data_IF_568035652858
#
_entry.id   IF_568035652858
#
_cell.length_a   1.000
_cell.length_b   1.000
_cell.length_c   1.000
_cell.angle_alpha   90.00
_cell.angle_beta   90.00
_cell.angle_gamma   90.00
#
_symmetry.space_group_name_H-M   'P 1'
#
loop_
_entity.id
_entity.type
_entity.pdbx_description
1 polymer ?
#
# COMPACT_ATOMS: atom_id res chain seq x y z
N UNK A 1 13.60 -23.48 -16.31
CA UNK A 1 14.68 -22.94 -15.79
C UNK A 1 14.70 -23.13 -13.94
N UNK A 2 15.47 -23.31 -13.57
CA UNK A 2 16.15 -23.89 -11.94
C UNK A 2 15.60 -22.52 -11.19
N UNK A 3 14.91 -23.34 -10.15
CA UNK A 3 14.80 -22.05 -9.02
C UNK A 3 15.84 -21.57 -8.32
N UNK A 4 16.15 -20.41 -8.57
CA UNK A 4 17.21 -20.19 -7.76
C UNK A 4 16.47 -19.39 -6.58
N UNK A 5 16.79 -20.24 -5.27
CA UNK A 5 16.51 -19.86 -4.19
C UNK A 5 17.39 -18.60 -4.02
N UNK A 6 16.74 -17.41 -3.19
CA UNK A 6 17.81 -16.22 -3.01
C UNK A 6 19.17 -16.50 -2.36
N UNK A 7 19.85 -16.08 -2.57
CA UNK A 7 21.18 -16.49 -1.47
C UNK A 7 21.24 -15.23 -0.61
N UNK A 8 21.12 -15.09 1.17
CA UNK A 8 20.82 -14.61 1.76
C UNK A 8 22.58 -14.58 2.53
N UNK A 9 23.44 -16.01 2.40
CA UNK A 9 24.43 -16.20 2.69
C UNK A 9 25.75 -14.87 2.91
N UNK A 10 26.73 -14.89 3.63
CA UNK A 10 27.41 -13.80 4.05
C UNK A 10 27.46 -12.84 5.05
N UNK A 11 28.14 -11.59 5.24
CA UNK A 11 28.17 -10.66 6.24
C UNK A 11 26.87 -9.29 6.01
N UNK A 12 26.01 -9.34 6.92
CA UNK A 12 24.62 -8.46 7.03
C UNK A 12 25.06 -6.73 8.14
N UNK A 13 25.12 -6.12 7.76
CA UNK A 13 25.08 -4.72 8.70
C UNK A 13 23.98 -4.12 9.10
N UNK A 14 23.68 -4.62 9.97
CA UNK A 14 22.35 -3.60 10.57
C UNK A 14 22.52 -1.97 10.48
N UNK A 15 21.18 -1.40 11.00
CA UNK A 15 21.26 0.51 10.79
C UNK A 15 22.31 0.58 11.88
N UNK A 16 22.53 -0.36 12.90
CA UNK A 16 22.54 0.26 14.82
C UNK A 16 24.78 0.14 14.14
N UNK A 17 24.88 -0.27 13.01
CA UNK A 17 26.48 -0.47 12.63
C UNK A 17 27.09 -1.71 13.07
N UNK A 18 26.23 -3.03 13.83
CA UNK A 18 26.79 -4.22 13.75
C UNK A 18 26.74 -5.01 12.97
N UNK A 19 27.34 -6.22 13.07
CA UNK A 19 27.52 -6.89 11.49
C UNK A 19 27.25 -7.96 12.34
N UNK A 20 25.92 -8.67 11.54
CA UNK A 20 25.48 -10.58 11.26
C UNK A 20 26.51 -11.57 10.23
N UNK A 21 26.97 -12.26 10.55
CA UNK A 21 27.29 -13.70 10.03
C UNK A 21 25.87 -14.70 9.51
N UNK A 22 25.77 -14.67 8.02
CA UNK A 22 24.66 -15.49 7.73
C UNK A 22 25.17 -16.85 7.36
N UNK A 23 24.91 -17.77 7.77
CA UNK A 23 24.84 -18.98 7.13
C UNK A 23 23.31 -19.38 6.69
N UNK A 24 23.62 -19.46 5.58
CA UNK A 24 22.41 -20.19 4.99
C UNK A 24 22.28 -21.79 4.19
N UNK A 25 21.15 -22.70 4.50
CA UNK A 25 21.33 -23.83 4.47
C UNK A 25 19.70 -24.41 3.59
N UNK A 26 20.10 -24.34 2.64
CA UNK A 26 18.31 -23.85 1.57
C UNK A 26 17.71 -23.45 1.79
N UNK A 27 16.38 -23.02 2.17
CA UNK A 27 15.37 -22.01 2.38
C UNK A 27 15.65 -21.62 4.00
N UNK A 28 16.24 -22.27 5.10
CA UNK A 28 16.57 -22.02 6.16
C UNK A 28 17.81 -21.13 6.24
N UNK A 29 18.00 -19.85 7.38
CA UNK A 29 19.32 -19.64 7.69
C UNK A 29 19.55 -19.19 9.40
N UNK A 30 20.52 -18.86 9.40
CA UNK A 30 20.88 -18.66 10.75
C UNK A 30 21.61 -17.17 10.77
N UNK A 31 21.29 -16.47 11.50
CA UNK A 31 22.58 -15.34 11.87
C UNK A 31 22.97 -14.79 12.96
N UNK A 32 24.86 -14.89 13.21
CA UNK A 32 25.11 -14.44 14.30
C UNK A 32 25.53 -13.18 14.25
N UNK A 33 25.63 -12.30 15.49
CA UNK A 33 25.77 -10.85 15.59
C UNK A 33 27.26 -11.22 15.89
N UNK A 34 28.18 -10.40 15.44
CA UNK A 34 29.68 -10.51 15.64
C UNK A 34 29.33 -9.32 17.00
N UNK A 35 30.38 -9.96 18.28
CA UNK A 35 30.69 -9.54 19.16
C UNK A 35 29.89 -9.62 20.31
N UNK A 36 28.38 -9.66 20.27
CA UNK A 36 27.05 -10.40 21.23
C UNK A 36 27.00 -11.78 21.12
N UNK A 37 27.66 -12.11 20.25
CA UNK A 37 26.97 -13.87 19.71
C UNK A 37 25.64 -14.33 19.62
N UNK A 38 24.60 -13.24 19.93
CA UNK A 38 23.72 -12.97 19.92
C UNK A 38 22.77 -13.79 18.59
N UNK A 39 21.95 -14.56 18.46
CA UNK A 39 21.33 -15.55 17.79
C UNK A 39 20.28 -14.99 16.82
N UNK A 40 20.08 -15.25 15.52
CA UNK A 40 18.72 -15.22 14.86
C UNK A 40 18.23 -16.08 14.00
N UNK A 41 17.65 -16.61 13.67
CA UNK A 41 17.25 -18.16 12.69
C UNK A 41 15.48 -17.91 11.80
N UNK A 42 15.56 -17.75 10.78
CA UNK A 42 15.20 -17.51 9.88
C UNK A 42 14.35 -18.57 8.82
N UNK A 43 13.44 -18.20 7.88
CA UNK A 43 13.11 -18.90 6.51
C UNK A 43 12.72 -18.23 5.65
N UNK A 44 12.89 -18.37 4.07
CA UNK A 44 13.23 -17.91 3.03
C UNK A 44 11.43 -18.10 2.52
N UNK A 45 10.62 -17.36 2.42
CA UNK A 45 9.07 -17.92 1.97
C UNK A 45 8.80 -17.23 0.08
N UNK A 46 8.74 -18.01 -0.32
CA UNK A 46 8.29 -17.18 -1.70
C UNK A 46 6.81 -16.75 -1.12
N UNK A 47 6.76 -15.46 -2.17
CA UNK A 47 5.69 -14.63 -1.48
C UNK A 47 4.15 -14.64 -2.81
N UNK A 48 5.46 -15.28 -4.27
CA UNK A 48 3.81 -15.09 -5.08
C UNK A 48 4.21 -16.59 -5.77
N UNK A 49 3.35 -17.44 -6.33
CA UNK A 49 3.40 -18.46 -6.99
C UNK A 49 2.67 -17.83 -8.20
N UNK A 50 3.25 -17.60 -9.10
CA UNK A 50 3.05 -17.28 -10.31
C UNK A 50 4.02 -17.53 -11.03
N UNK A 51 3.71 -18.54 -12.20
CA UNK A 51 4.86 -19.00 -12.80
C UNK A 51 5.21 -18.19 -13.59
N UNK A 52 4.88 -16.86 -13.57
CA UNK A 52 5.61 -15.78 -15.04
C UNK A 52 6.60 -14.52 -14.27
N UNK A 53 6.50 -14.90 -12.94
CA UNK A 53 7.08 -13.70 -12.24
C UNK A 53 8.52 -14.23 -11.72
N UNK A 54 9.62 -13.25 -11.47
CA UNK A 54 10.70 -13.97 -10.61
C UNK A 54 10.26 -13.62 -9.14
N UNK A 55 10.12 -14.79 -8.51
CA UNK A 55 9.83 -15.11 -7.00
C UNK A 55 10.07 -13.77 -6.18
N UNK A 56 8.90 -13.03 -5.81
CA UNK A 56 8.91 -12.06 -4.85
C UNK A 56 9.22 -12.83 -3.23
N UNK A 57 10.46 -12.52 -2.89
CA UNK A 57 10.52 -13.65 -1.49
C UNK A 57 10.69 -12.49 -0.18
N UNK A 58 10.19 -13.13 0.92
CA UNK A 58 9.93 -12.78 2.57
C UNK A 58 10.80 -13.32 2.99
N UNK A 59 11.73 -13.05 3.73
CA UNK A 59 12.17 -13.31 5.06
C UNK A 59 11.75 -13.02 6.26
N UNK A 60 11.45 -14.75 7.04
CA UNK A 60 10.71 -14.56 8.47
C UNK A 60 11.49 -14.72 9.09
N UNK A 61 12.52 -13.58 9.89
CA UNK A 61 13.73 -14.03 10.86
C UNK A 61 12.92 -14.11 12.58
N UNK A 62 13.70 -14.70 13.08
CA UNK A 62 13.50 -14.52 14.71
C UNK A 62 14.30 -14.79 15.41
N UNK A 63 14.56 -13.32 16.42
CA UNK A 63 15.46 -13.14 16.65
C UNK A 63 15.47 -13.68 18.31
N UNK A 64 16.72 -14.44 18.83
CA UNK A 64 16.84 -14.94 20.12
C UNK A 64 15.11 -16.00 20.38
N UNK A 65 14.68 -16.42 19.75
CA UNK A 65 13.55 -17.45 20.07
C UNK A 65 12.11 -16.70 20.17
N UNK A 66 11.95 -15.16 20.21
CA UNK A 66 11.32 -14.52 20.93
C UNK A 66 10.38 -13.38 19.74
N UNK A 67 11.24 -12.71 18.70
CA UNK A 67 10.74 -11.63 17.97
C UNK A 67 10.31 -11.93 16.79
N UNK A 68 9.53 -12.17 15.87
CA UNK A 68 9.49 -12.19 14.37
C UNK A 68 9.24 -11.15 13.64
N UNK A 69 10.37 -11.53 13.05
CA UNK A 69 10.45 -9.80 11.77
C UNK A 69 10.26 -10.54 10.12
N UNK A 70 9.15 -9.88 9.71
CA UNK A 70 9.09 -9.89 8.36
C UNK A 70 10.04 -9.15 7.40
N UNK A 71 11.24 -9.63 6.77
CA UNK A 71 12.10 -8.47 5.76
C UNK A 71 11.77 -8.51 4.63
N UNK A 72 11.88 -7.66 3.74
CA UNK A 72 11.18 -7.52 2.24
C UNK A 72 12.58 -7.04 2.15
N UNK A 73 13.00 -7.88 0.80
CA UNK A 73 14.51 -7.95 0.30
C UNK A 73 14.78 -6.93 -0.80
N UNK A 74 15.36 -5.71 -0.78
CA UNK A 74 15.24 -5.00 -2.06
C UNK A 74 16.02 -5.43 -3.74
N UNK A 75 15.48 -5.47 -4.71
CA UNK A 75 15.48 -5.63 -5.75
C UNK A 75 17.01 -6.24 -6.00
N UNK A 76 18.06 -5.67 -5.81
CA UNK A 76 19.40 -6.25 -5.91
C UNK A 76 19.90 -6.89 -4.90
N UNK A 77 19.32 -7.38 -3.89
CA UNK A 77 19.30 -8.65 -2.84
C UNK A 77 20.39 -8.13 -2.06
N UNK A 78 20.87 -6.88 -1.91
CA UNK A 78 21.85 -6.12 -1.39
C UNK A 78 21.07 -5.56 -0.06
N UNK A 79 20.49 -4.68 0.15
CA UNK A 79 19.57 -4.47 1.55
C UNK A 79 18.09 -5.50 1.70
N UNK A 80 17.80 -5.52 3.09
CA UNK A 80 16.24 -5.98 3.85
C UNK A 80 15.80 -4.95 4.26
N UNK A 81 15.14 -5.08 4.16
CA UNK A 81 14.36 -3.82 4.67
C UNK A 81 12.65 -4.66 6.33
N UNK A 82 13.41 -4.05 7.38
CA UNK A 82 12.33 -4.35 8.21
C UNK A 82 11.70 -3.33 9.08
N UNK A 83 10.68 -4.03 9.80
CA UNK A 83 9.72 -3.01 10.49
C UNK A 83 10.58 -2.21 11.08
N UNK A 84 11.75 -2.37 12.51
CA UNK A 84 12.43 -1.27 12.91
C UNK A 84 13.98 -1.32 12.42
N UNK A 85 14.59 -2.17 11.23
CA UNK A 85 16.05 -1.62 11.38
C UNK A 85 15.64 -2.23 9.55
N UNK A 86 16.91 -1.76 9.06
CA UNK A 86 17.33 -2.29 7.27
C UNK A 86 18.50 -2.70 7.49
N UNK A 87 19.10 -3.69 6.62
CA UNK A 87 19.95 -4.69 6.97
C UNK A 87 20.42 -4.43 5.45
N UNK A 88 21.85 -3.80 5.65
CA UNK A 88 22.61 -4.15 4.33
C UNK A 88 23.55 -5.17 4.31
N UNK A 89 24.06 -5.54 2.84
CA UNK A 89 25.33 -6.61 2.98
C UNK A 89 26.78 -5.82 2.79
N UNK A 90 26.87 -6.51 3.75
CA UNK A 90 28.60 -6.24 4.45
C UNK A 90 29.24 -6.75 3.82
N UNK A 91 30.10 -5.55 2.61
CA UNK A 91 30.99 -5.83 1.37
C UNK A 91 31.72 -6.65 1.92
N UNK A 92 32.49 -7.87 1.87
CA UNK A 92 33.86 -7.96 2.41
C UNK A 92 34.96 -7.43 1.67
N UNK A 93 36.26 -6.72 2.75
CA UNK A 93 37.00 -5.89 2.27
C UNK A 93 37.10 -4.68 1.03
N UNK A 94 36.78 -3.53 0.97
CA UNK A 94 37.44 -2.70 0.29
C UNK A 94 36.90 -1.13 1.37
N UNK A 95 37.42 -0.30 1.31
CA UNK A 95 37.77 1.14 1.69
C UNK A 95 36.04 1.51 0.58
N UNK A 96 35.71 2.36 1.24
CA UNK A 96 34.53 3.34 0.50
C UNK A 96 34.99 3.86 -0.69
N UNK A 97 35.28 3.08 -1.74
CA UNK A 97 35.71 3.14 -3.36
C UNK A 97 33.95 3.30 -3.52
N UNK A 98 33.81 3.77 -4.51
CA UNK A 98 32.36 4.48 -5.08
C UNK A 98 31.64 2.96 -5.65
N UNK A 99 30.46 2.91 -5.40
CA UNK A 99 29.61 1.76 -6.12
C UNK A 99 30.18 1.40 -7.42
N UNK A 100 30.81 0.18 -7.37
CA UNK A 100 31.45 -0.26 -8.74
C UNK A 100 29.72 -1.29 -9.26
N UNK A 101 29.39 -0.91 -10.15
CA UNK A 101 28.90 -1.20 -11.09
C UNK A 101 28.40 -2.67 -11.48
N UNK A 102 26.73 -2.74 -10.78
CA UNK A 102 25.84 -3.68 -11.74
C UNK A 102 25.87 -5.13 -12.33
N UNK A 103 25.89 -6.01 -11.68
CA UNK A 103 25.21 -7.04 -12.37
C UNK A 103 23.41 -7.15 -12.66
N UNK A 104 23.42 -6.62 -14.23
CA UNK A 104 21.79 -6.69 -14.08
C UNK A 104 21.09 -7.64 -14.56
N UNK A 105 21.12 -9.05 -13.76
CA UNK A 105 20.91 -10.22 -14.17
C UNK A 105 19.89 -11.44 -13.59
N UNK A 106 18.95 -9.73 -12.88
CA UNK A 106 17.93 -10.24 -12.03
C UNK A 106 16.06 -9.78 -12.32
N UNK A 107 16.28 -8.46 -12.97
CA UNK A 107 15.31 -7.87 -13.38
C UNK A 107 14.52 -8.63 -14.97
N UNK A 108 12.97 -8.64 -14.05
CA UNK A 108 11.81 -9.42 -14.79
C UNK A 108 12.25 -8.74 -16.27
N UNK A 109 11.55 -9.44 -17.52
CA UNK A 109 11.28 -8.60 -18.71
C UNK A 109 10.55 -7.82 -18.99
N UNK A 110 9.81 -6.77 -17.79
CA UNK A 110 8.58 -6.13 -17.73
C UNK A 110 9.50 -4.82 -17.14
N UNK A 111 10.33 -4.87 -15.94
CA UNK A 111 10.89 -3.70 -15.39
C UNK A 111 12.38 -3.61 -15.68
N UNK A 112 12.67 -2.49 -15.43
CA UNK A 112 13.97 -1.95 -15.91
C UNK A 112 14.27 -0.54 -14.78
N UNK A 113 15.37 -0.88 -14.65
CA UNK A 113 15.89 0.79 -14.04
C UNK A 113 15.38 1.63 -15.26
N UNK A 114 14.82 2.75 -15.14
CA UNK A 114 14.02 3.74 -16.01
C UNK A 114 15.15 3.77 -16.97
N UNK A 115 15.13 3.47 -18.56
CA UNK A 115 16.17 3.88 -19.52
C UNK A 115 15.70 4.78 -19.88
N UNK A 116 14.02 5.36 -19.60
CA UNK A 116 13.76 7.25 -19.96
C UNK A 116 14.57 7.82 -18.79
N UNK A 117 15.38 7.55 -17.52
CA UNK A 117 15.76 8.25 -16.83
C UNK A 117 17.90 8.76 -17.83
N UNK A 118 18.06 7.79 -18.34
CA UNK A 118 18.98 8.21 -19.38
C UNK A 118 18.44 9.79 -20.13
N UNK A 119 17.47 10.01 -20.00
CA UNK A 119 16.90 11.69 -20.45
C UNK A 119 16.41 12.50 -19.51
N UNK A 120 16.46 12.14 -18.52
CA UNK A 120 16.23 13.38 -17.42
C UNK A 120 17.41 14.22 -17.64
N UNK A 121 17.65 15.62 -18.05
CA UNK A 121 18.92 15.95 -18.47
C UNK A 121 19.43 16.50 -17.30
N UNK A 122 20.45 16.60 -16.68
CA UNK A 122 20.87 17.35 -15.32
C UNK A 122 20.95 18.84 -15.69
N UNK A 123 20.04 19.58 -14.76
CA UNK A 123 19.60 21.26 -15.27
C UNK A 123 17.78 20.78 -15.16
N UNK A 124 17.18 19.87 -15.53
CA UNK A 124 15.90 19.19 -15.34
C UNK A 124 15.17 20.18 -14.02
N UNK A 125 14.47 21.20 -14.12
CA UNK A 125 13.84 21.41 -12.72
C UNK A 125 12.36 20.86 -12.49
N UNK A 126 12.09 20.44 -11.08
CA UNK A 126 10.63 20.52 -10.77
C UNK A 126 10.20 21.91 -9.83
N UNK A 127 9.14 22.17 -9.83
CA UNK A 127 8.32 23.25 -9.04
C UNK A 127 7.84 22.76 -8.32
N UNK A 128 8.02 22.38 -6.93
CA UNK A 128 6.61 22.42 -5.72
C UNK A 128 5.79 23.07 -5.78
N UNK A 129 4.65 22.83 -5.19
CA UNK A 129 3.30 23.46 -4.61
C UNK A 129 3.33 24.97 -3.72
N UNK A 130 4.23 24.75 -3.32
CA UNK A 130 4.94 26.11 -2.35
C UNK A 130 5.64 27.10 -3.34
N UNK A 131 5.82 26.86 -5.14
CA UNK A 131 6.30 27.66 -5.94
C UNK A 131 8.26 27.22 -5.78
N UNK A 132 8.80 26.72 -4.62
CA UNK A 132 10.21 26.11 -4.52
C UNK A 132 9.93 25.18 -5.68
N UNK A 133 12.07 25.75 -6.41
CA UNK A 133 12.19 25.26 -7.25
C UNK A 133 13.34 23.85 -7.01
N UNK A 134 13.70 23.23 -7.38
CA UNK A 134 14.05 21.48 -7.52
C UNK A 134 14.81 21.54 -8.74
N UNK A 135 16.19 21.40 -8.90
CA UNK A 135 17.09 21.21 -9.99
C UNK A 135 17.96 19.83 -9.83
N UNK A 136 17.60 19.05 -11.15
CA UNK A 136 18.29 17.68 -10.79
C UNK A 136 20.01 18.22 -10.79
N UNK A 137 20.55 17.66 -9.98
CA UNK A 137 22.12 18.53 -9.56
C UNK A 137 22.98 17.13 -10.22
N UNK A 138 22.46 15.43 -10.10
CA UNK A 138 23.44 14.38 -10.50
C UNK A 138 22.10 13.21 -10.76
N UNK A 139 23.07 12.07 -11.98
CA UNK A 139 22.57 11.27 -12.46
C UNK A 139 23.77 10.39 -12.69
N UNK A 140 23.78 9.66 -11.54
CA UNK A 140 25.09 9.13 -11.43
C UNK A 140 24.98 7.72 -12.47
N UNK A 141 23.84 6.98 -12.17
CA UNK A 141 23.48 5.99 -13.02
C UNK A 141 21.87 5.77 -13.10
N UNK A 142 21.20 5.17 -14.13
CA UNK A 142 19.39 4.21 -14.79
C UNK A 142 19.22 4.24 -13.23
N UNK A 143 18.04 5.01 -13.09
CA UNK A 143 16.80 4.56 -11.94
C UNK A 143 17.35 5.46 -10.89
N UNK A 144 18.45 6.33 -10.79
CA UNK A 144 18.90 7.42 -9.74
C UNK A 144 19.03 8.55 -10.21
N UNK A 145 18.60 9.75 -9.19
CA UNK A 145 19.13 10.88 -9.37
C UNK A 145 19.07 11.47 -8.15
N UNK A 146 19.91 12.85 -7.80
CA UNK A 146 19.82 14.03 -6.93
C UNK A 146 19.25 15.38 -7.09
N UNK A 147 18.11 15.89 -6.63
CA UNK A 147 17.31 17.10 -6.76
C UNK A 147 18.23 18.24 -5.69
N UNK A 148 18.29 19.40 -6.00
CA UNK A 148 18.71 20.26 -5.58
C UNK A 148 17.43 21.49 -5.49
N UNK A 149 16.81 21.83 -4.11
CA UNK A 149 16.03 22.80 -3.90
C UNK A 149 17.42 24.36 -4.23
N UNK A 150 16.61 25.04 -4.80
CA UNK A 150 17.10 26.27 -5.59
C UNK A 150 17.71 27.27 -4.11
N UNK A 151 16.35 27.84 -3.47
CA UNK A 151 16.35 28.65 -2.49
C UNK A 151 17.12 28.18 -1.58
N UNK A 152 17.09 26.90 -0.42
CA UNK A 152 17.13 26.28 0.20
C UNK A 152 18.14 25.64 0.38
N UNK A 153 18.67 25.14 -0.83
CA UNK A 153 20.39 24.31 -0.54
C UNK A 153 20.20 22.73 -0.54
N UNK A 154 18.72 22.56 0.15
CA UNK A 154 18.18 20.88 0.36
C UNK A 154 18.56 20.42 -0.54
N UNK A 155 19.14 18.90 -0.34
CA UNK A 155 19.27 17.82 -1.50
C UNK A 155 17.68 16.76 -1.65
N UNK A 156 17.56 16.05 -2.05
CA UNK A 156 16.91 15.16 -2.49
C UNK A 156 17.24 13.68 -2.77
N UNK A 157 17.30 12.44 -2.87
CA UNK A 157 17.97 11.39 -3.37
C UNK A 157 16.52 10.87 -3.61
N UNK A 158 16.46 10.38 -5.22
CA UNK A 158 15.50 9.49 -6.45
C UNK A 158 15.67 8.37 -6.50
N UNK A 159 14.63 7.28 -6.29
CA UNK A 159 15.20 5.70 -7.11
C UNK A 159 14.10 5.93 -7.00
N UNK A 160 14.31 4.87 -8.71
CA UNK A 160 13.07 4.97 -9.61
C UNK A 160 12.68 4.05 -10.31
N UNK A 161 11.74 2.86 -10.11
CA UNK A 161 11.78 1.94 -10.53
C UNK A 161 10.57 2.26 -11.50
N UNK A 162 10.37 1.84 -12.98
CA UNK A 162 9.61 1.59 -14.10
C UNK A 162 9.02 0.50 -14.10
N UNK A 163 7.57 0.17 -14.02
CA UNK A 163 6.81 -1.08 -14.13
C UNK A 163 6.55 -0.57 -15.76
N UNK A 164 7.09 -1.49 -16.72
CA UNK A 164 6.60 -1.33 -18.08
C UNK A 164 5.80 -1.80 -18.36
N UNK A 165 5.00 -3.07 -17.88
CA UNK A 165 3.63 -3.88 -18.37
C UNK A 165 3.06 -2.97 -17.88
N UNK A 166 2.75 -1.46 -16.75
CA UNK A 166 1.43 -0.51 -16.67
C UNK A 166 1.62 0.47 -16.81
N UNK A 167 3.38 1.17 -17.50
CA UNK A 167 3.75 2.03 -17.53
C UNK A 167 4.47 2.90 -16.22
N UNK A 168 4.20 2.31 -15.33
CA UNK A 168 3.94 3.51 -13.96
C UNK A 168 5.19 3.62 -13.29
N UNK A 169 5.65 4.50 -13.15
CA UNK A 169 6.70 4.90 -12.02
C UNK A 169 6.77 4.64 -10.65
N UNK A 170 7.19 3.80 -9.80
CA UNK A 170 7.53 4.01 -7.99
C UNK A 170 8.23 4.22 -8.04
N UNK A 171 8.73 6.02 -7.08
CA UNK A 171 9.79 6.39 -6.89
C UNK A 171 9.67 6.87 -4.93
N UNK A 172 11.82 6.12 -4.44
CA UNK A 172 11.56 6.50 -3.36
C UNK A 172 12.61 7.51 -2.92
N UNK A 173 12.24 8.55 -2.29
CA UNK A 173 13.00 9.77 -2.13
C UNK A 173 13.09 9.90 -0.75
N UNK A 174 14.47 9.92 -0.95
CA UNK A 174 14.95 10.49 0.48
C UNK A 174 15.42 11.86 1.01
N UNK A 175 14.51 12.83 1.13
CA UNK A 175 15.18 14.12 1.84
C UNK A 175 15.95 14.09 2.90
N UNK A 176 17.03 15.35 2.38
CA UNK A 176 18.25 15.43 3.73
C UNK A 176 17.90 15.46 4.87
N UNK A 177 17.96 14.68 6.02
CA UNK A 177 17.55 14.69 7.36
C UNK A 177 16.02 14.09 7.99
N UNK A 178 15.55 13.54 6.93
CA UNK A 178 14.47 12.80 6.97
C UNK A 178 14.75 11.26 6.80
N UNK A 179 14.15 10.50 8.25
CA UNK A 179 14.70 9.06 8.58
C UNK A 179 14.34 8.27 7.45
N UNK A 180 12.99 8.36 6.92
CA UNK A 180 12.12 8.03 5.84
C UNK A 180 12.31 8.26 4.67
N UNK A 181 12.94 7.41 3.57
CA UNK A 181 11.97 7.73 2.23
C UNK A 181 10.47 7.94 1.94
N UNK A 182 10.30 8.72 1.35
CA UNK A 182 9.11 9.20 0.90
C UNK A 182 8.75 8.38 -0.12
N UNK A 183 7.40 7.56 -0.76
CA UNK A 183 7.52 6.77 -1.58
C UNK A 183 6.43 7.65 -2.47
N UNK A 184 6.35 7.41 -3.55
CA UNK A 184 5.62 8.38 -4.82
C UNK A 184 5.28 7.19 -5.94
N UNK A 185 4.03 7.43 -6.54
CA UNK A 185 3.33 6.59 -7.95
C UNK A 185 3.27 7.59 -9.11
N UNK A 186 3.39 7.42 -9.97
CA UNK A 186 3.20 8.08 -10.96
C UNK A 186 3.26 7.78 -12.61
N UNK A 187 2.16 8.13 -13.40
CA UNK A 187 2.42 7.67 -14.99
C UNK A 187 2.93 8.68 -15.42
N UNK A 188 3.23 9.82 -15.01
CA UNK A 188 4.16 10.97 -16.03
C UNK A 188 5.37 11.07 -14.74
N UNK A 189 6.22 11.60 -15.54
CA UNK A 189 7.45 11.98 -15.20
C UNK A 189 7.19 13.69 -14.72
N UNK A 190 6.33 14.41 -15.38
CA UNK A 190 6.54 15.34 -15.52
C UNK A 190 5.65 15.86 -14.05
N UNK A 191 4.66 15.16 -13.20
CA UNK A 191 4.09 15.42 -12.19
C UNK A 191 4.44 14.24 -11.35
N UNK A 192 5.03 14.47 -10.48
CA UNK A 192 5.26 13.28 -8.91
C UNK A 192 4.65 13.75 -8.04
N UNK A 193 3.47 13.36 -7.72
CA UNK A 193 2.92 13.41 -6.70
C UNK A 193 3.16 13.11 -5.19
N UNK A 194 3.71 13.62 -3.88
CA UNK A 194 3.84 13.38 -2.94
C UNK A 194 3.11 12.94 -2.05
N UNK A 195 3.33 11.95 -0.91
CA UNK A 195 2.29 11.13 -0.07
C UNK A 195 1.80 12.07 0.63
N UNK A 196 2.98 13.53 0.98
CA UNK A 196 2.60 14.64 1.73
C UNK A 196 1.46 15.82 1.20
N UNK A 197 0.81 15.29 0.36
CA UNK A 197 -0.11 16.38 -0.64
C UNK A 197 0.57 17.39 -1.79
N UNK A 198 2.19 17.61 -1.70
CA UNK A 198 2.77 18.36 -2.68
C UNK A 198 2.83 17.72 -3.71
N UNK A 199 3.33 18.34 -4.79
CA UNK A 199 3.13 17.42 -6.75
C UNK A 199 4.22 18.08 -6.67
N UNK A 200 5.96 17.47 -7.13
CA UNK A 200 6.71 18.15 -8.11
C UNK A 200 6.78 18.21 -9.73
N UNK A 201 6.29 19.13 -9.64
CA UNK A 201 5.80 19.51 -11.80
C UNK A 201 7.26 19.95 -12.24
N UNK A 202 7.74 19.29 -13.15
CA UNK A 202 8.47 19.50 -14.07
C UNK A 202 8.48 20.87 -14.75
N UNK A 203 8.77 21.66 -14.80
CA UNK A 203 9.13 23.34 -15.39
C UNK A 203 10.36 22.74 -16.67
N UNK A 204 9.54 21.78 -17.60
CA UNK A 204 10.33 21.95 -19.16
C UNK A 204 10.79 23.67 -19.41
N UNK A 205 12.40 23.80 -19.44
CA UNK A 205 12.33 24.86 -20.52
C UNK A 205 11.97 24.22 -21.36
N UNK A 206 10.88 25.29 -22.10
CA UNK A 206 10.78 25.03 -23.65
C UNK A 206 11.78 25.64 -24.00
N UNK A 207 12.80 24.89 -24.50
CA UNK A 207 13.91 25.04 -25.56
C UNK A 207 13.03 26.19 -26.54
N UNK A 208 12.64 26.77 -26.56
CA UNK A 208 12.93 27.30 -27.80
C UNK A 208 13.82 27.74 -28.83
N UNK A 209 13.75 26.72 -29.91
CA UNK A 209 15.09 26.78 -30.73
C UNK A 209 15.41 28.30 -30.57
N UNK A 210 16.26 28.91 -30.23
CA UNK A 210 17.07 29.79 -30.12
C UNK A 210 17.66 29.53 -31.91
N UNK A 211 16.69 30.65 -32.65
CA UNK A 211 16.90 31.36 -34.16
C UNK A 211 17.74 32.74 -33.50
N UNK A 212 19.05 32.38 -33.99
CA UNK A 212 19.47 33.93 -33.69
C UNK A 212 19.21 34.79 -34.75
N UNK A 213 18.34 35.68 -33.54
CA UNK A 213 17.46 36.83 -34.67
C UNK A 213 18.89 37.61 -34.58
N UNK A 214 19.24 38.13 -35.20
CA UNK A 214 19.90 39.16 -35.78
C UNK A 214 18.51 39.65 -37.31
N UNK A 215 17.86 39.91 -36.47
CA UNK A 215 17.10 40.94 -37.48
C UNK A 215 16.05 42.14 -36.60
N UNK A 216 16.27 43.15 -36.59
CA UNK A 216 15.69 44.24 -36.29
C UNK A 216 14.94 43.61 -37.77
N UNK A 217 13.22 43.47 -37.62
CA UNK A 217 12.19 44.02 -38.82
C UNK A 217 11.68 45.26 -38.45
N UNK A 218 12.22 45.69 -39.70
CA UNK A 218 11.40 47.26 -40.28
C UNK A 218 10.88 46.47 -41.44
N UNK A 219 9.26 46.43 -41.22
CA UNK A 219 8.44 46.05 -42.59
C UNK A 219 8.42 47.43 -43.45
N UNK A 220 9.50 47.60 -44.64
CA UNK A 220 8.73 48.88 -45.20
C UNK A 220 8.17 48.32 -46.35
N UNK A 221 6.81 48.36 -46.28
CA UNK A 221 5.84 48.17 -47.59
C UNK A 221 5.74 49.61 -48.39
N UNK A 222 5.29 49.54 -49.39
CA UNK A 222 5.40 50.59 -50.45
C UNK A 222 4.63 51.29 -50.20
N UNK A 223 3.83 51.96 -48.32
CA UNK A 223 3.13 52.83 -48.10
C UNK A 223 3.34 53.30 -47.01
N UNK A 224 4.12 53.77 -46.29
CA UNK A 224 5.13 53.55 -45.29
C UNK A 224 5.26 52.77 -43.95
N UNK A 225 6.02 53.25 -43.12
CA UNK A 225 6.61 52.79 -41.88
C UNK A 225 5.46 52.82 -40.67
N UNK A 226 4.94 51.31 -40.33
CA UNK A 226 4.02 51.33 -39.04
C UNK A 226 4.78 50.44 -38.27
N UNK A 227 4.78 51.38 -36.99
CA UNK A 227 5.16 50.40 -35.24
C UNK A 227 3.92 50.66 -34.78
N UNK A 228 3.30 49.40 -34.23
CA UNK A 228 2.27 48.78 -33.42
C UNK A 228 3.06 48.56 -32.18
N UNK A 229 2.28 49.25 -31.45
CA UNK A 229 2.74 48.98 -29.84
C UNK A 229 0.94 48.13 -28.70
N UNK A 230 1.33 47.44 -28.82
CA UNK A 230 0.67 46.21 -28.04
C UNK A 230 0.22 46.60 -26.45
N UNK A 231 -0.67 47.12 -25.44
CA UNK A 231 -0.64 47.51 -24.29
C UNK A 231 -1.43 46.10 -23.63
N UNK A 232 -1.05 46.09 -22.64
CA UNK A 232 -1.39 45.18 -21.88
C UNK A 232 -2.73 45.37 -21.17
N UNK A 233 -3.51 44.37 -21.70
CA UNK A 233 -5.39 44.35 -20.99
C UNK A 233 -5.75 44.22 -19.50
N UNK A 234 -6.20 45.10 -18.59
CA UNK A 234 -6.04 45.06 -17.53
C UNK A 234 -7.36 44.09 -17.39
N UNK A 235 -7.63 42.50 -16.64
CA UNK A 235 -8.88 41.67 -16.36
C UNK A 235 -9.41 42.56 -15.01
N UNK A 236 -10.41 42.53 -15.25
CA UNK A 236 -11.18 43.01 -14.21
C UNK A 236 -12.23 41.38 -13.82
N UNK A 237 -12.34 41.14 -12.55
CA UNK A 237 -12.74 40.04 -12.50
C UNK A 237 -14.41 40.05 -12.28
N UNK A 238 -15.13 39.13 -12.59
CA UNK A 238 -16.54 39.57 -12.63
C UNK A 238 -17.55 39.25 -11.20
N UNK A 239 -18.09 39.83 -10.76
CA UNK A 239 -18.89 39.84 -9.62
C UNK A 239 -19.86 38.97 -9.10
N UNK A 240 -20.27 38.17 -8.62
CA UNK A 240 -21.49 36.92 -8.54
C UNK A 240 -21.91 37.19 -7.62
N UNK A 241 -23.39 37.90 -8.18
CA UNK A 241 -24.46 37.84 -7.23
C UNK A 241 -25.65 36.91 -7.72
N UNK A 242 -25.76 36.34 -6.64
CA UNK A 242 -26.13 35.20 -6.45
C UNK A 242 -27.98 35.57 -6.42
N UNK A 243 -28.97 34.98 -6.78
CA UNK A 243 -30.42 35.54 -6.77
C UNK A 243 -31.10 34.99 -5.81
N UNK A 244 -31.73 35.66 -5.00
CA UNK A 244 -32.72 34.92 -3.96
C UNK A 244 -33.83 34.48 -4.59
N UNK A 245 -34.44 33.42 -4.25
CA UNK A 245 -35.17 32.59 -4.23
C UNK A 245 -36.09 32.30 -3.13
N UNK A 246 -37.14 32.77 -2.98
CA UNK A 246 -38.25 33.09 -1.72
C UNK A 246 -39.25 32.13 -2.05
N UNK A 247 -39.46 31.00 -1.92
CA UNK A 247 -40.26 29.96 -2.19
C UNK A 247 -40.41 28.45 -1.38
N UNK A 248 -40.33 28.60 0.04
CA UNK A 248 -40.88 27.65 0.65
C UNK A 248 -42.31 26.90 0.77
N UNK A 249 -42.79 25.80 0.42
CA UNK A 249 -44.10 25.35 0.33
C UNK A 249 -44.45 25.09 2.45
N UNK A 250 -45.80 25.88 2.47
CA UNK A 250 -46.30 25.67 3.60
C UNK A 250 -46.08 24.51 4.51
N UNK A 251 -45.65 23.79 5.56
CA UNK A 251 -45.62 22.56 6.48
C UNK A 251 -47.04 22.04 6.65
N UNK A 252 -46.61 20.75 6.29
CA UNK A 252 -47.87 20.06 6.54
C UNK A 252 -47.98 19.75 7.90
N UNK A 253 -49.63 19.65 8.95
CA UNK A 253 -49.70 18.61 9.84
C UNK A 253 -49.74 17.56 10.41
N UNK A 254 -48.74 17.17 11.48
CA UNK A 254 -48.27 15.73 12.20
C UNK A 254 -49.68 15.16 12.52
N UNK A 255 -50.00 13.73 11.64
CA UNK A 255 -50.60 12.36 11.86
C UNK A 255 -50.60 12.52 13.17
N UNK A 256 -52.03 11.92 13.50
CA UNK A 256 -51.96 11.40 15.27
C UNK A 256 -51.41 9.87 14.90
N UNK A 257 -51.10 9.08 16.32
CA UNK A 257 -50.64 7.94 16.12
C UNK A 257 -51.89 7.29 16.42
N UNK A 258 -51.86 6.04 15.64
CA UNK A 258 -52.98 5.12 14.88
C UNK A 258 -52.59 4.22 16.56
N UNK A 259 -54.08 3.78 17.19
CA UNK A 259 -53.92 2.97 18.41
C UNK A 259 -53.44 1.38 18.25
N UNK A 260 -52.28 0.73 18.66
CA UNK A 260 -52.11 -0.17 18.77
C UNK A 260 -52.58 -1.54 18.75
N UNK A 261 -52.89 -2.52 17.35
CA UNK A 261 -54.08 -4.04 17.63
C UNK A 261 -53.41 -4.68 18.69
N UNK A 262 -54.02 -5.59 19.31
CA UNK A 262 -53.62 -6.72 20.30
C UNK A 262 -52.89 -7.92 19.67
N UNK A 263 -51.98 -8.39 20.45
CA UNK A 263 -51.59 -9.23 20.29
C UNK A 263 -52.26 -10.48 20.40
N UNK A 264 -51.57 -11.12 19.19
CA UNK A 264 -52.26 -12.73 18.76
C UNK A 264 -51.76 -13.75 19.81
N UNK A 265 -52.75 -14.39 19.97
CA UNK A 265 -52.78 -15.66 21.14
C UNK A 265 -51.37 -16.43 20.20
N UNK A 266 -50.50 -17.11 21.07
CA UNK A 266 -49.65 -18.27 20.59
C UNK A 266 -50.28 -19.43 20.25
N UNK A 267 -49.75 -19.97 19.14
CA UNK A 267 -50.31 -21.10 18.13
C UNK A 267 -49.70 -22.09 19.05
N UNK A 268 -50.15 -23.42 19.18
CA UNK A 268 -49.51 -24.70 20.18
C UNK A 268 -48.21 -25.02 19.36
N UNK A 269 -47.79 -25.50 19.99
CA UNK A 269 -46.52 -26.24 19.55
C UNK A 269 -47.12 -27.60 18.79
N UNK A 270 -46.11 -27.28 17.10
CA UNK A 270 -46.79 -28.76 16.58
C UNK A 270 -45.75 -29.95 16.91
N UNK A 271 -46.59 -31.06 17.26
CA UNK A 271 -45.37 -33.09 17.95
C UNK A 271 -44.65 -32.52 16.45
N UNK A 272 -43.51 -33.24 17.08
CA UNK A 272 -41.95 -33.58 16.31
C UNK A 272 -42.32 -34.65 15.41
N UNK A 273 -42.38 -33.97 14.13
CA UNK A 273 -42.30 -35.67 13.17
C UNK A 273 -41.11 -36.75 13.01
N UNK A 274 -41.74 -37.81 12.95
CA UNK A 274 -40.64 -38.79 13.03
C UNK A 274 -39.47 -38.44 12.15
N UNK A 275 -38.35 -39.09 12.74
CA UNK A 275 -37.00 -38.94 12.40
C UNK A 275 -36.52 -39.92 10.54
N UNK A 276 -36.53 -39.36 9.73
CA UNK A 276 -37.01 -39.91 8.20
C UNK A 276 -35.17 -40.83 8.30
N UNK A 277 -35.56 -42.27 7.51
CA UNK A 277 -34.59 -43.37 7.23
C UNK A 277 -33.09 -42.20 6.40
N UNK A 278 -31.97 -43.09 6.67
CA UNK A 278 -31.31 -42.55 6.11
C UNK A 278 -30.79 -43.24 4.61
N UNK A 279 -30.89 -42.13 3.66
CA UNK A 279 -30.80 -42.52 2.02
C UNK A 279 -28.97 -42.60 2.13
N UNK A 280 -28.97 -44.11 1.03
CA UNK A 280 -28.09 -44.28 0.65
C UNK A 280 -27.15 -43.03 0.15
N UNK A 281 -25.30 -43.68 -0.06
CA UNK A 281 -24.44 -42.63 -0.87
C UNK A 281 -24.76 -42.73 -2.09
N UNK A 282 -24.65 -41.86 -2.48
CA UNK A 282 -24.64 -41.72 -4.01
C UNK A 282 -23.14 -42.14 -4.60
N UNK A 283 -22.69 -42.73 -5.52
CA UNK A 283 -21.28 -43.05 -6.41
C UNK A 283 -20.88 -41.76 -6.90
N UNK A 284 -19.43 -41.54 -6.74
CA UNK A 284 -19.08 -40.11 -6.97
C UNK A 284 -19.21 -39.87 -8.68
N UNK A 285 -19.26 -38.55 -8.68
CA UNK A 285 -19.25 -38.08 -9.91
C UNK A 285 -18.11 -37.57 -10.58
N UNK A 286 -18.10 -37.88 -11.85
CA UNK A 286 -16.45 -37.53 -12.49
C UNK A 286 -16.27 -36.21 -12.39
N UNK A 287 -14.90 -35.41 -12.46
CA UNK A 287 -14.17 -34.09 -12.87
C UNK A 287 -15.26 -33.40 -13.62
N UNK A 288 -15.38 -31.96 -13.46
CA UNK A 288 -16.43 -30.71 -14.31
C UNK A 288 -15.17 -29.96 -14.78
N UNK A 289 -14.26 -30.09 -15.88
CA UNK A 289 -14.00 -29.45 -16.53
C UNK A 289 -14.05 -28.05 -16.30
N UNK A 290 -13.94 -26.97 -15.15
CA UNK A 290 -13.97 -25.48 -14.97
C UNK A 290 -12.91 -25.04 -16.72
N UNK A 291 -13.27 -24.51 -17.18
CA UNK A 291 -12.94 -23.29 -18.04
C UNK A 291 -13.62 -21.62 -16.99
N UNK A 292 -12.61 -21.06 -16.87
CA UNK A 292 -13.51 -19.58 -16.00
C UNK A 292 -12.03 -19.08 -15.74
N UNK A 293 -12.43 -17.72 -16.56
CA UNK A 293 -11.23 -16.51 -16.00
C UNK A 293 -10.71 -16.28 -14.41
N UNK A 294 -9.36 -16.24 -14.42
CA UNK A 294 -8.53 -15.95 -13.31
C UNK A 294 -8.94 -15.41 -12.14
N UNK A 295 -9.33 -16.05 -10.89
CA UNK A 295 -9.67 -14.55 -10.00
C UNK A 295 -8.13 -14.30 -9.19
N UNK A 296 -8.25 -13.28 -8.49
CA UNK A 296 -7.68 -12.88 -7.33
C UNK A 296 -6.91 -14.28 -6.52
N UNK A 297 -5.84 -14.14 -6.24
CA UNK A 297 -5.36 -16.12 -5.80
C UNK A 297 -5.73 -15.41 -4.03
N UNK A 298 -6.56 -15.81 -3.55
CA UNK A 298 -6.70 -15.53 -2.47
C UNK A 298 -5.51 -16.26 -1.67
N UNK A 299 -4.90 -16.04 -0.52
CA UNK A 299 -3.79 -16.56 0.19
C UNK A 299 -4.19 -18.06 0.80
N UNK A 300 -3.02 -19.24 0.77
CA UNK A 300 -3.74 -20.70 1.06
C UNK A 300 -4.42 -20.36 2.64
N UNK A 301 -3.93 -19.88 3.30
CA UNK A 301 -5.02 -19.80 4.98
C UNK A 301 -6.23 -19.32 4.43
N UNK A 302 -6.25 -18.29 4.13
CA UNK A 302 -7.85 -17.83 4.08
C UNK A 302 -8.41 -19.37 3.89
N UNK A 303 -8.36 -19.11 2.06
CA UNK A 303 -9.25 -20.84 1.67
C UNK A 303 -9.17 -21.90 2.46
N UNK A 304 -8.45 -22.36 3.34
CA UNK A 304 -8.14 -23.02 4.24
C UNK A 304 -9.21 -22.92 5.80
N UNK A 305 -9.32 -22.16 6.09
CA UNK A 305 -9.99 -21.35 7.27
C UNK A 305 -11.83 -21.51 6.68
N UNK A 306 -11.87 -20.83 5.56
CA UNK A 306 -13.20 -20.86 4.71
C UNK A 306 -13.80 -22.62 4.62
N UNK A 307 -13.05 -23.49 3.85
CA UNK A 307 -13.12 -24.55 3.82
C UNK A 307 -13.45 -25.14 4.73
N UNK A 308 -12.74 -25.36 5.83
CA UNK A 308 -12.75 -26.07 7.31
C UNK A 308 -14.24 -25.35 7.78
N UNK A 309 -14.58 -24.07 7.62
CA UNK A 309 -15.79 -23.50 8.66
C UNK A 309 -16.57 -23.89 7.46
N UNK A 310 -16.71 -24.75 6.30
CA UNK A 310 -18.13 -25.00 5.31
C UNK A 310 -18.85 -26.20 6.35
N UNK A 311 -19.88 -26.27 6.28
CA UNK A 311 -20.71 -26.98 6.89
C UNK A 311 -20.78 -27.18 8.75
N UNK A 312 -20.10 -25.56 9.12
CA UNK A 312 -20.26 -25.87 10.95
C UNK A 312 -21.29 -24.52 10.90
N UNK A 313 -22.12 -24.67 11.71
CA UNK A 313 -23.58 -24.19 12.15
C UNK A 313 -23.25 -22.92 13.32
N UNK A 314 -22.26 -23.53 14.00
CA UNK A 314 -22.21 -22.82 15.11
C UNK A 314 -20.76 -21.96 14.95
N UNK A 315 -20.98 -20.38 15.60
CA UNK A 315 -19.66 -19.56 15.54
C UNK A 315 -18.60 -19.86 16.24
N UNK A 316 -19.21 -20.70 17.21
CA UNK A 316 -17.57 -21.32 18.25
C UNK A 316 -17.12 -22.46 17.76
N UNK A 317 -18.05 -22.97 16.64
CA UNK A 317 -17.00 -24.24 15.68
C UNK A 317 -15.60 -23.38 15.01
N UNK A 318 -16.52 -22.43 14.50
CA UNK A 318 -15.59 -21.62 13.38
C UNK A 318 -14.98 -20.78 13.95
N UNK A 319 -14.80 -20.24 14.76
CA UNK A 319 -14.05 -19.16 15.38
C UNK A 319 -12.87 -20.55 16.43
N UNK A 320 -12.86 -21.99 16.55
CA UNK A 320 -12.17 -23.27 17.05
C UNK A 320 -10.69 -23.28 15.94
N UNK A 321 -12.07 -23.57 14.32
CA UNK A 321 -11.11 -23.56 13.55
C UNK A 321 -10.16 -22.47 12.96
N UNK A 322 -10.57 -21.47 12.72
CA UNK A 322 -10.14 -19.69 13.02
C UNK A 322 -8.84 -19.84 13.81
N UNK A 323 -8.86 -20.08 14.94
CA UNK A 323 -7.64 -19.97 15.97
C UNK A 323 -6.86 -21.09 15.80
N UNK A 324 -7.26 -22.61 15.79
CA UNK A 324 -6.40 -23.36 14.90
C UNK A 324 -5.39 -23.06 13.78
N UNK A 325 -5.73 -22.78 13.25
CA UNK A 325 -5.35 -22.49 11.58
C UNK A 325 -4.57 -21.19 11.23
N UNK A 326 -4.94 -20.12 12.02
CA UNK A 326 -4.40 -18.73 12.12
C UNK A 326 -2.66 -19.33 13.35
N UNK A 327 -3.11 -19.96 14.18
CA UNK A 327 -1.78 -20.21 15.43
C UNK A 327 -0.72 -21.19 14.70
N UNK A 328 -1.06 -22.32 13.53
CA UNK A 328 -0.41 -22.75 13.02
C UNK A 328 0.46 -22.85 11.77
N UNK A 329 -0.30 -21.25 11.39
CA UNK A 329 0.20 -21.02 9.70
C UNK A 329 0.41 -19.19 10.09
N UNK A 330 1.76 -18.64 9.39
CA UNK A 330 1.90 -17.59 9.42
C UNK A 330 1.53 -17.27 8.05
N UNK A 331 0.07 -16.37 7.09
CA UNK A 331 0.37 -16.08 5.83
C UNK A 331 -0.68 -14.99 6.22
N UNK A 332 0.12 -13.43 6.06
CA UNK A 332 -0.71 -12.22 5.86
C UNK A 332 -1.80 -12.54 5.40
N UNK A 333 -3.09 -11.94 5.51
CA UNK A 333 -4.26 -11.71 4.43
C UNK A 333 -4.40 -10.80 3.76
N UNK A 334 -5.00 -10.43 2.89
CA UNK A 334 -5.19 -9.48 1.99
C UNK A 334 -6.93 -8.95 2.90
N UNK A 335 -7.12 -8.01 2.35
CA UNK A 335 -8.49 -6.88 2.87
C UNK A 335 -9.48 -8.17 2.43
N UNK A 336 -9.71 -8.45 1.39
CA UNK A 336 -10.53 -9.20 0.56
C UNK A 336 -10.52 -10.69 0.94
N UNK A 337 -9.83 -11.47 1.55
CA UNK A 337 -9.85 -12.46 2.40
C UNK A 337 -9.93 -12.52 4.06
N UNK A 338 -9.88 -11.02 4.43
CA UNK A 338 -10.20 -11.08 5.66
C UNK A 338 -11.81 -10.40 5.86
N UNK A 339 -12.70 -10.18 5.05
CA UNK A 339 -13.60 -10.26 4.28
C UNK A 339 -14.33 -11.18 4.31
N UNK A 340 -13.55 -12.01 3.55
CA UNK A 340 -14.76 -13.66 3.45
C UNK A 340 -14.57 -14.28 5.07
N UNK A 341 -13.32 -14.38 5.62
CA UNK A 341 -13.38 -15.06 6.87
C UNK A 341 -14.40 -13.99 7.85
N UNK A 342 -14.41 -12.87 8.00
CA UNK A 342 -15.33 -12.36 8.70
C UNK A 342 -16.59 -12.84 8.21
N UNK A 343 -17.31 -12.80 7.29
CA UNK A 343 -18.69 -12.80 6.65
C UNK A 343 -18.94 -14.13 7.39
N UNK A 344 -18.12 -15.07 7.92
CA UNK A 344 -18.24 -16.65 7.92
C UNK A 344 -19.07 -16.41 9.71
N UNK A 345 -19.09 -15.27 10.31
CA UNK A 345 -19.35 -15.10 11.62
C UNK A 345 -20.90 -14.68 11.40
N UNK A 346 -21.78 -14.70 11.89
CA UNK A 346 -23.16 -14.47 12.12
C UNK A 346 -23.59 -13.10 13.55
N UNK A 347 -22.65 -13.58 14.69
CA UNK A 347 -22.47 -12.54 15.61
C UNK A 347 -21.22 -11.27 15.64
N UNK A 348 -21.74 -10.27 15.69
CA UNK A 348 -20.81 -9.08 15.42
C UNK A 348 -19.86 -8.86 16.66
N UNK A 349 -19.75 -9.62 17.93
CA UNK A 349 -18.72 -10.25 18.78
C UNK A 349 -18.13 -10.73 18.23
N UNK A 350 -18.15 -12.62 17.60
CA UNK A 350 -17.40 -13.36 16.98
C UNK A 350 -16.62 -13.00 16.11
N UNK A 351 -17.26 -11.86 14.79
CA UNK A 351 -16.67 -10.90 14.25
C UNK A 351 -15.54 -10.13 14.50
N UNK A 352 -15.67 -9.36 15.51
CA UNK A 352 -14.59 -8.83 16.39
C UNK A 352 -13.43 -9.59 16.95
N UNK A 353 -13.97 -11.18 17.99
CA UNK A 353 -12.54 -11.86 18.08
C UNK A 353 -11.81 -12.47 17.51
N UNK A 354 -12.46 -12.77 16.17
CA UNK A 354 -11.95 -13.67 14.74
C UNK A 354 -10.92 -12.22 14.35
N UNK A 355 -10.94 -10.79 14.55
CA UNK A 355 -10.11 -9.90 13.77
C UNK A 355 -9.16 -10.05 14.73
N UNK A 356 -9.26 -10.38 16.17
CA UNK A 356 -7.96 -10.02 16.74
C UNK A 356 -7.50 -11.30 17.00
N UNK A 357 -8.15 -12.23 16.21
CA UNK A 357 -7.22 -13.33 16.71
C UNK A 357 -6.05 -13.75 15.30
N UNK A 358 -6.30 -13.05 14.51
CA UNK A 358 -5.69 -12.57 13.04
C UNK A 358 -4.59 -11.74 13.44
N UNK A 359 -5.00 -10.61 14.46
CA UNK A 359 -3.72 -9.99 14.65
C UNK A 359 -3.09 -10.53 15.62
N UNK A 360 -3.51 -11.14 16.27
CA UNK A 360 -2.47 -11.61 17.84
C UNK A 360 -1.60 -12.95 16.75
N UNK A 361 -2.03 -13.41 15.69
CA UNK A 361 -1.00 -14.33 15.15
C UNK A 361 -0.56 -14.05 13.75
N UNK A 362 -0.42 -12.22 13.89
CA UNK A 362 0.20 -12.11 12.73
C UNK A 362 -0.29 -12.48 11.28
N UNK A 363 -1.01 -12.64 11.04
CA UNK A 363 -2.01 -13.02 9.71
C UNK A 363 -2.84 -12.06 9.22
N UNK A 364 -2.58 -10.42 9.41
CA UNK A 364 -3.33 -9.74 8.66
C UNK A 364 -1.85 -8.63 7.88
N UNK A 365 -2.22 -8.79 6.44
CA UNK A 365 -0.97 -7.91 5.59
C UNK A 365 -1.70 -6.38 5.71
N UNK A 366 -0.69 -5.89 5.10
CA UNK A 366 -0.57 -4.38 5.41
C UNK A 366 -1.72 -4.02 3.91
N UNK A 367 -2.97 -2.78 4.69
CA UNK A 367 -3.68 -2.55 3.97
C UNK A 367 -4.04 -0.87 3.80
N UNK A 368 -4.59 -0.10 2.69
CA UNK A 368 -4.68 1.20 2.74
C UNK A 368 -6.18 1.47 3.63
N UNK A 369 -6.68 2.47 4.14
CA UNK A 369 -7.84 3.37 4.26
C UNK A 369 -8.98 2.88 3.77
N UNK A 370 -9.17 3.21 2.25
CA UNK A 370 -10.37 2.55 1.35
C UNK A 370 -10.83 1.55 1.68
N UNK A 371 -9.65 0.34 1.46
CA UNK A 371 -9.76 -1.12 2.14
C UNK A 371 -9.89 -1.42 3.63
N UNK A 372 -9.48 -1.01 3.66
CA UNK A 372 -9.79 -1.24 5.64
C UNK A 372 -11.50 -0.42 6.06
N UNK A 373 -11.93 0.95 5.08
CA UNK A 373 -13.53 0.74 5.34
C UNK A 373 -14.65 -0.08 4.84
N UNK A 374 -14.04 -0.90 3.69
CA UNK A 374 -14.83 -2.42 2.72
C UNK A 374 -14.71 -3.48 3.95
N UNK A 375 -13.74 -3.54 4.79
CA UNK A 375 -13.95 -4.35 6.16
C UNK A 375 -14.46 -3.72 7.30
N UNK A 376 -14.57 -2.68 7.78
CA UNK A 376 -15.40 -1.87 8.77
C UNK A 376 -17.03 -2.07 8.64
N UNK A 377 -17.44 -1.69 7.37
CA UNK A 377 -18.45 -2.04 6.82
C UNK A 377 -19.11 -3.18 7.26
N UNK A 378 -18.52 -4.34 7.15
CA UNK A 378 -19.05 -5.95 7.49
C UNK A 378 -19.28 -5.84 8.85
N UNK A 379 -19.38 -4.64 10.36
CA UNK A 379 -19.80 -4.57 11.54
C UNK A 379 -20.66 -3.60 11.41
N UNK A 380 -22.04 -3.82 12.04
CA UNK A 380 -23.28 -2.88 12.52
C UNK A 380 -22.61 -1.76 13.10
N UNK A 381 -22.11 -2.14 14.30
CA UNK A 381 -22.20 -1.02 15.45
C UNK A 381 -21.26 -0.60 15.50
N UNK A 382 -21.37 0.87 15.12
CA UNK A 382 -20.34 1.88 15.59
C UNK A 382 -19.03 1.45 16.67
N UNK A 383 -19.18 0.72 18.00
CA UNK A 383 -18.70 0.78 18.95
C UNK A 383 -17.72 -0.71 18.72
N UNK A 384 -17.98 -1.37 17.43
CA UNK A 384 -17.72 -2.92 16.90
C UNK A 384 -16.46 -1.72 15.90
N UNK A 385 -16.95 -1.22 15.30
CA UNK A 385 -16.24 -0.58 14.05
C UNK A 385 -15.19 0.70 14.73
N UNK A 386 -15.47 1.08 15.72
CA UNK A 386 -14.26 1.84 16.65
C UNK A 386 -13.28 0.78 16.88
N UNK A 387 -13.18 0.03 17.93
CA UNK A 387 -12.22 -1.20 17.95
C UNK A 387 -11.60 -1.32 16.95
N UNK A 388 -12.08 -2.11 15.97
CA UNK A 388 -11.42 -2.75 14.74
C UNK A 388 -10.78 -1.95 14.03
N UNK A 389 -11.11 -0.65 13.92
CA UNK A 389 -10.33 0.64 13.17
C UNK A 389 -9.13 0.66 14.12
N UNK A 390 -9.35 0.54 15.79
CA UNK A 390 -8.15 0.43 16.72
C UNK A 390 -7.42 -0.47 16.29
N UNK A 391 -7.73 -1.81 16.57
CA UNK A 391 -6.98 -3.05 15.93
C UNK A 391 -6.15 -3.37 14.86
N UNK A 392 -7.06 -2.14 13.93
CA UNK A 392 -6.05 -2.50 12.29
C UNK A 392 -5.08 -1.11 12.22
N UNK A 393 -5.31 -0.11 12.87
CA UNK A 393 -4.53 1.01 12.92
C UNK A 393 -3.11 0.46 12.63
N UNK A 394 -2.09 -0.09 13.27
CA UNK A 394 -0.89 -0.22 12.86
C UNK A 394 -0.79 -0.80 11.04
N UNK A 395 -1.40 -1.70 10.95
CA UNK A 395 -1.17 -2.57 9.05
C UNK A 395 -1.92 -1.15 8.32
N UNK A 396 -2.42 -0.02 8.54
CA UNK A 396 -3.27 0.76 8.19
C UNK A 396 -1.73 1.72 7.53
N UNK A 397 -1.22 1.86 5.85
CA UNK A 397 0.00 2.55 5.24
C UNK A 397 -0.54 3.84 5.24
N UNK A 398 -1.26 4.35 4.47
CA UNK A 398 -1.61 5.56 4.38
C UNK A 398 -2.99 6.34 5.67
N UNK A 399 -2.89 5.70 6.76
CA UNK A 399 -3.79 6.62 7.59
C UNK A 399 -3.31 7.87 7.63
N UNK A 400 -2.27 8.13 8.20
CA UNK A 400 -2.24 9.64 8.41
C UNK A 400 -3.09 10.63 7.22
N UNK A 401 -2.70 10.99 6.30
CA UNK A 401 -3.58 11.04 5.05
C UNK A 401 -4.54 10.62 4.70
N UNK A 402 -5.44 9.83 4.83
CA UNK A 402 -6.96 9.59 4.41
C UNK A 402 -7.30 8.70 5.33
N UNK A 403 -7.24 9.44 6.80
CA UNK A 403 -8.02 9.16 8.12
C UNK A 403 -9.66 9.34 7.91
N UNK A 404 -9.86 10.51 6.94
CA UNK A 404 -11.50 10.99 6.63
C UNK A 404 -12.47 9.97 5.99
N UNK A 405 -11.31 9.03 5.40
CA UNK A 405 -12.56 7.99 4.93
C UNK A 405 -12.72 6.77 5.99
N UNK A 406 -11.79 6.69 6.88
CA UNK A 406 -12.16 5.66 8.08
C UNK A 406 -12.98 6.42 8.86
N UNK A 407 -12.49 7.51 9.10
CA UNK A 407 -13.93 8.10 9.90
C UNK A 407 -15.08 8.48 9.55
N UNK A 408 -15.17 8.41 7.94
CA UNK A 408 -16.30 8.39 7.58
C UNK A 408 -17.68 6.84 7.65
N UNK A 409 -16.78 6.07 7.97
CA UNK A 409 -17.57 4.83 8.14
C UNK A 409 -17.89 4.79 9.70
N UNK A 410 -17.98 5.60 10.63
CA UNK A 410 -19.17 5.93 11.94
C UNK A 410 -19.97 6.86 11.24
N UNK A 411 -21.23 6.49 12.46
CA UNK A 411 -22.01 7.54 11.99
C UNK A 411 -21.99 8.55 12.95
N UNK A 412 -21.54 8.37 14.50
CA UNK A 412 -21.69 8.99 15.69
C UNK A 412 -20.39 10.12 15.84
N UNK A 413 -21.03 11.45 15.38
CA UNK A 413 -19.99 12.80 15.68
C UNK A 413 -18.58 12.28 17.06
N UNK A 414 -18.98 11.84 17.73
CA UNK A 414 -18.51 11.79 19.05
C UNK A 414 -17.14 10.75 18.91
N UNK A 415 -18.22 9.47 17.92
CA UNK A 415 -16.74 8.34 17.78
C UNK A 415 -16.05 8.96 16.84
N UNK A 416 -16.69 9.90 15.69
CA UNK A 416 -15.65 10.33 14.43
C UNK A 416 -14.39 11.29 14.92
N UNK A 417 -14.90 11.73 15.97
CA UNK A 417 -13.57 12.60 17.09
C UNK A 417 -13.00 12.14 17.44
N UNK A 418 -13.04 10.89 18.33
CA UNK A 418 -12.30 10.23 19.25
C UNK A 418 -11.40 8.99 18.00
N UNK A 419 -11.57 8.68 17.67
CA UNK A 419 -11.55 7.39 16.34
C UNK A 419 -10.07 8.99 15.17
N UNK A 420 -10.42 10.00 15.21
CA UNK A 420 -9.64 10.89 14.56
C UNK A 420 -9.02 11.02 15.47
N UNK A 421 -8.80 11.59 16.14
CA UNK A 421 -8.02 11.77 17.38
C UNK A 421 -6.54 10.73 17.70
N UNK A 422 -7.45 9.49 17.58
CA UNK A 422 -6.81 8.01 17.71
C UNK A 422 -5.76 8.09 16.73
N UNK A 423 -6.10 7.84 15.47
CA UNK A 423 -5.01 8.11 14.40
C UNK A 423 -3.79 9.02 14.09
N UNK A 424 -4.46 9.79 14.02
CA UNK A 424 -3.48 11.27 14.24
C UNK A 424 -2.54 11.33 15.21
N UNK A 425 -2.61 10.45 16.59
CA UNK A 425 -1.50 10.35 17.40
C UNK A 425 -0.81 8.88 17.01
N UNK A 426 -1.08 8.29 16.69
CA UNK A 426 -0.55 6.85 15.88
C UNK A 426 -0.60 6.40 14.48
#
# INVERSE_FOLDING_TARGET
MGNVTPSIGGSWREGSGRIWQSTQNGNSFQWIQQGTNRMATGTLVSTKVSPTSVSDWAIHITFDGNVHWRLTSSPDGNTLYGMGDNFYRASSSANFSQPSVYNVNGLNHGMVASSVMNQQNVNTTYTENSGKSWTITSCPHAGYFTMRNQQDGRSAEFYVIKDISSNKHTMYIQFQGTQHPLRAETYDMNNIPLSNGDVFRCTMQSMQPTTVNTGYGVSIGNSGISVSFTTPSTIIPPTYNPPMNPNYPPQQPFSQPQPFTPPQPFGRPQPFGQPQPFSQPQPYGQPQVYMQTTPVTSSSLANTIITACQGKSFDSDKMKILVTYSTSQISPMGNSDLIRIISLFNFESDKVKAVQQLKKTNNIATMDCSSTCLLVRSFAHDNNKDTIIRDLCPFIWDRRQNCETLVSCLSFASSQNRLRDFILKN
#
